data_IF_794223763314
#
_entry.id   IF_794223763314
#
_cell.length_a   1.000
_cell.length_b   1.000
_cell.length_c   1.000
_cell.angle_alpha   90.00
_cell.angle_beta   90.00
_cell.angle_gamma   90.00
#
_symmetry.space_group_name_H-M   'P 1'
#
loop_
_entity.id
_entity.type
_entity.pdbx_description
1 polymer ?
#
# COMPACT_ATOMS: atom_id res chain seq x y z
N UNK A 1 -25.50 19.76 -15.34
CA UNK A 1 -25.21 18.53 -14.12
C UNK A 1 -23.96 18.84 -14.44
N UNK A 2 -22.92 19.17 -13.36
CA UNK A 2 -21.57 19.25 -13.51
C UNK A 2 -21.05 18.04 -12.59
N UNK A 3 -21.25 16.93 -13.45
CA UNK A 3 -21.01 15.69 -12.56
C UNK A 3 -18.83 15.67 -12.63
N UNK A 4 -19.28 16.32 -11.30
CA UNK A 4 -17.84 15.87 -10.79
C UNK A 4 -17.11 14.62 -10.72
N UNK A 5 -16.29 14.35 -12.19
CA UNK A 5 -15.46 13.39 -12.62
C UNK A 5 -14.50 13.32 -11.40
N UNK A 6 -15.02 12.26 -10.70
CA UNK A 6 -13.95 11.92 -9.55
C UNK A 6 -12.55 11.49 -10.49
N UNK A 7 -11.99 12.20 -10.40
CA UNK A 7 -11.11 12.41 -10.84
C UNK A 7 -9.69 11.09 -10.54
N UNK A 8 -9.07 10.03 -11.69
CA UNK A 8 -7.95 9.40 -11.28
C UNK A 8 -7.05 10.22 -10.51
N UNK A 9 -6.63 11.26 -10.45
CA UNK A 9 -5.80 12.42 -9.45
C UNK A 9 -6.45 12.30 -8.00
N UNK A 10 -7.31 12.49 -8.08
CA UNK A 10 -8.33 12.50 -6.60
C UNK A 10 -8.02 11.19 -5.65
N UNK A 11 -8.64 10.28 -6.47
CA UNK A 11 -8.07 8.82 -6.23
C UNK A 11 -6.60 8.70 -6.05
N UNK A 12 -5.87 9.18 -6.57
CA UNK A 12 -4.59 9.25 -5.82
C UNK A 12 -3.96 9.46 -4.92
N UNK A 13 -4.30 11.20 -4.57
CA UNK A 13 -4.00 11.91 -3.54
C UNK A 13 -4.73 10.97 -2.20
N UNK A 14 -5.70 10.45 -2.37
CA UNK A 14 -6.30 9.95 -0.69
C UNK A 14 -5.52 8.57 -0.92
N UNK A 15 -4.93 7.70 -1.60
CA UNK A 15 -4.12 6.78 -1.87
C UNK A 15 -3.13 6.90 -1.30
N UNK A 16 -2.25 7.82 -2.01
CA UNK A 16 -0.52 8.05 -1.75
C UNK A 16 -0.61 8.91 -0.12
N UNK A 17 -1.95 9.57 0.51
CA UNK A 17 -2.22 9.53 1.80
C UNK A 17 -2.12 8.46 2.78
N UNK A 18 -2.71 7.79 2.19
CA UNK A 18 -2.87 6.55 2.95
C UNK A 18 -1.95 5.38 2.90
N UNK A 19 -0.86 5.93 2.02
CA UNK A 19 0.07 4.61 2.04
C UNK A 19 1.36 5.40 2.32
N UNK A 20 1.29 6.83 2.13
CA UNK A 20 2.23 6.85 3.46
C UNK A 20 2.62 6.63 4.73
N UNK A 21 1.22 6.72 5.31
CA UNK A 21 1.44 6.04 6.86
C UNK A 21 1.79 4.62 6.97
N UNK A 22 1.71 3.76 6.19
CA UNK A 22 2.04 2.62 5.97
C UNK A 22 3.98 2.65 5.44
N UNK A 23 4.10 3.71 4.70
CA UNK A 23 5.72 3.53 3.95
C UNK A 23 6.23 4.17 5.51
N UNK A 24 5.66 5.12 6.09
CA UNK A 24 6.59 6.06 7.07
C UNK A 24 7.21 5.09 8.52
N UNK A 25 6.70 3.48 8.71
CA UNK A 25 6.89 2.60 9.27
C UNK A 25 8.01 2.07 8.82
N UNK A 26 8.68 1.88 7.51
CA UNK A 26 9.81 1.24 7.05
C UNK A 26 11.17 2.36 7.37
N UNK A 27 11.79 1.71 7.56
CA UNK A 27 13.32 2.14 7.90
C UNK A 27 13.47 3.66 7.06
N UNK A 28 14.12 4.81 7.14
CA UNK A 28 14.08 5.95 6.60
C UNK A 28 15.05 5.52 5.62
N UNK A 29 16.03 5.06 5.09
CA UNK A 29 16.30 4.90 3.57
C UNK A 29 15.39 4.03 2.62
N UNK A 30 14.21 3.53 3.16
CA UNK A 30 13.67 2.72 2.14
C UNK A 30 12.23 3.39 2.11
N UNK A 31 12.10 4.23 2.70
CA UNK A 31 10.47 5.34 2.39
C UNK A 31 10.50 6.00 0.59
N UNK A 32 11.69 6.55 0.84
CA UNK A 32 12.12 7.10 -0.26
C UNK A 32 12.16 6.09 -1.53
N UNK A 33 12.44 4.99 -1.64
CA UNK A 33 12.27 4.18 -2.47
C UNK A 33 11.25 3.17 -2.90
N UNK A 34 10.48 3.63 -1.69
CA UNK A 34 9.20 3.04 -2.56
C UNK A 34 8.22 3.60 -2.54
N UNK A 35 8.00 4.90 -1.84
CA UNK A 35 7.51 6.19 -2.95
C UNK A 35 7.88 6.24 -4.54
N UNK A 36 8.98 6.19 -4.30
CA UNK A 36 9.55 6.39 -5.57
C UNK A 36 8.98 4.94 -7.31
N UNK A 37 8.48 4.00 -6.23
CA UNK A 37 8.83 2.49 -7.17
C UNK A 37 6.84 2.75 -7.30
N UNK A 38 6.24 2.99 -5.98
CA UNK A 38 4.71 3.39 -5.66
C UNK A 38 4.46 4.16 -7.10
N UNK A 39 4.89 5.51 -6.97
CA UNK A 39 4.52 6.63 -7.96
C UNK A 39 5.03 5.78 -9.31
N UNK A 40 5.83 5.67 -9.66
CA UNK A 40 6.20 4.81 -11.02
C UNK A 40 5.07 4.10 -11.58
N UNK A 41 4.59 2.95 -10.55
CA UNK A 41 3.55 2.01 -10.94
C UNK A 41 2.06 2.61 -11.01
N UNK A 42 1.73 3.66 -10.38
CA UNK A 42 0.87 4.06 -10.28
C UNK A 42 0.91 5.43 -11.61
N UNK A 43 1.45 5.81 -11.94
CA UNK A 43 1.62 6.37 -13.33
C UNK A 43 1.81 5.41 -14.74
N UNK A 44 1.37 4.60 -14.83
CA UNK A 44 1.03 3.35 -15.87
C UNK A 44 -0.14 3.96 -16.73
N UNK A 45 -0.37 4.36 -17.22
CA UNK A 45 -1.77 4.48 -18.23
C UNK A 45 -2.89 3.31 -18.30
N UNK A 46 -2.18 2.35 -18.09
CA UNK A 46 -3.23 1.73 -17.76
C UNK A 46 -4.09 1.52 -16.67
N UNK A 47 -3.30 1.64 -15.48
CA UNK A 47 -4.46 1.73 -14.14
C UNK A 47 -5.32 3.41 -14.10
N UNK A 48 -5.07 3.86 -14.78
CA UNK A 48 -6.04 5.54 -15.40
C UNK A 48 -7.35 4.72 -16.08
N UNK A 49 -7.02 4.19 -17.03
CA UNK A 49 -8.10 3.99 -18.20
C UNK A 49 -8.92 2.73 -16.98
N UNK A 50 -8.20 1.89 -16.62
CA UNK A 50 -9.15 0.45 -15.76
C UNK A 50 -9.87 1.87 -15.39
N UNK A 51 -9.34 2.23 -14.07
CA UNK A 51 -10.04 2.90 -13.17
C UNK A 51 -11.32 3.65 -13.97
N UNK A 52 -11.19 4.67 -14.89
CA UNK A 52 -12.35 5.22 -15.40
C UNK A 52 -12.93 4.02 -16.12
N UNK A 53 -13.01 3.19 -16.43
CA UNK A 53 -13.85 1.81 -17.18
C UNK A 53 -14.97 1.56 -15.60
N UNK A 54 -14.07 1.35 -14.19
CA UNK A 54 -14.67 0.91 -13.04
C UNK A 54 -15.46 2.03 -12.74
N UNK A 55 -14.86 3.16 -13.04
CA UNK A 55 -16.19 3.99 -12.86
C UNK A 55 -17.11 4.58 -13.47
N UNK A 56 -17.31 4.26 -14.80
CA UNK A 56 -18.02 4.30 -15.50
C UNK A 56 -19.11 2.79 -15.68
N UNK A 57 -18.88 1.90 -14.69
CA UNK A 57 -19.31 0.59 -14.36
C UNK A 57 -19.50 0.05 -15.39
N UNK A 58 -18.22 0.20 -17.26
CA UNK A 58 -18.27 -0.78 -17.91
C UNK A 58 -16.78 -2.01 -17.68
N UNK A 59 -16.40 -2.02 -16.60
CA UNK A 59 -15.78 -2.59 -15.20
C UNK A 59 -16.11 -3.18 -14.59
N UNK A 60 -16.29 -4.76 -13.87
CA UNK A 60 -16.26 -4.93 -12.67
C UNK A 60 -15.18 -4.89 -11.78
N UNK A 61 -15.57 -4.84 -10.89
CA UNK A 61 -14.66 -5.11 -9.31
C UNK A 61 -13.15 -6.01 -9.59
N UNK A 62 -13.85 -7.36 -9.65
CA UNK A 62 -13.66 -8.82 -9.99
C UNK A 62 -12.45 -8.88 -10.67
N UNK A 63 -12.83 -7.85 -12.05
CA UNK A 63 -12.32 -7.92 -13.40
C UNK A 63 -10.88 -7.04 -13.04
N UNK A 64 -11.36 -5.49 -12.45
CA UNK A 64 -9.97 -4.76 -12.16
C UNK A 64 -9.03 -5.35 -11.25
N UNK A 65 -9.56 -6.27 -10.79
CA UNK A 65 -8.40 -7.14 -9.46
C UNK A 65 -7.59 -7.89 -10.38
N UNK A 66 -8.94 -8.49 -11.26
CA UNK A 66 -7.58 -9.38 -12.00
C UNK A 66 -6.47 -8.62 -13.21
N UNK A 67 -7.10 -7.80 -13.64
CA UNK A 67 -5.98 -6.70 -14.39
C UNK A 67 -4.94 -6.01 -13.87
N UNK A 68 -5.54 -5.84 -12.04
CA UNK A 68 -4.45 -5.31 -11.15
C UNK A 68 -3.14 -6.74 -10.90
N UNK A 69 -3.51 -7.78 -10.90
CA UNK A 69 -2.98 -8.79 -10.31
C UNK A 69 -2.50 -9.47 -11.50
N UNK A 70 -2.36 -9.28 -12.81
CA UNK A 70 -1.59 -9.14 -14.12
C UNK A 70 -0.02 -8.77 -14.17
N UNK A 71 -0.42 -7.11 -13.18
CA UNK A 71 0.44 -5.87 -13.28
C UNK A 71 1.31 -6.06 -12.03
N UNK A 72 0.66 -7.16 -10.62
CA UNK A 72 1.43 -6.68 -9.59
C UNK A 72 2.42 -6.81 -9.31
N UNK A 73 3.12 -7.57 -10.73
CA UNK A 73 4.69 -7.85 -10.57
C UNK A 73 5.81 -6.85 -10.77
N UNK A 74 5.08 -5.70 -11.94
CA UNK A 74 5.91 -4.82 -11.60
C UNK A 74 5.85 -3.61 -10.96
N UNK A 75 5.14 -3.99 -9.92
CA UNK A 75 5.44 -2.97 -8.16
C UNK A 75 6.59 -3.82 -7.61
N UNK A 76 7.57 -3.62 -8.27
CA UNK A 76 9.29 -4.16 -7.35
C UNK A 76 9.83 -3.28 -6.74
N UNK A 77 10.45 -3.65 -5.66
CA UNK A 77 10.72 -2.90 -4.27
C UNK A 77 12.98 -3.25 -4.13
N UNK A 78 13.68 -3.40 -5.70
CA UNK A 78 14.89 -3.87 -5.93
C UNK A 78 16.09 -3.46 -4.43
N UNK A 79 15.90 -2.83 -3.62
CA UNK A 79 16.95 -1.80 -3.22
C UNK A 79 15.94 -1.94 -1.95
N UNK A 80 14.74 -2.62 -1.39
CA UNK A 80 14.88 -2.69 0.04
C UNK A 80 15.31 -3.96 0.79
N UNK A 81 15.71 -5.01 -0.39
CA UNK A 81 16.12 -5.72 0.44
C UNK A 81 17.84 -5.76 1.34
N UNK A 82 18.33 -4.45 0.68
CA UNK A 82 19.54 -3.77 0.66
C UNK A 82 19.49 -2.91 1.99
N UNK A 83 17.90 -2.53 2.08
CA UNK A 83 17.99 -1.36 3.57
C UNK A 83 17.76 -2.36 4.64
N UNK A 84 17.87 -3.78 4.88
CA UNK A 84 17.75 -4.84 6.03
C UNK A 84 15.89 -5.21 5.88
N UNK A 85 15.38 -4.75 5.09
CA UNK A 85 14.03 -5.72 4.61
C UNK A 85 14.37 -7.15 4.03
N UNK A 86 13.79 -8.66 4.66
CA UNK A 86 13.70 -9.49 4.35
C UNK A 86 12.52 -9.92 2.99
N UNK A 87 12.43 -10.57 2.05
CA UNK A 87 11.73 -10.86 1.01
C UNK A 87 10.31 -11.31 1.58
N UNK A 88 9.71 -11.43 2.60
CA UNK A 88 8.62 -11.87 3.20
C UNK A 88 8.04 -9.88 3.57
N UNK A 89 8.62 -9.50 3.86
CA UNK A 89 8.50 -8.41 4.12
C UNK A 89 7.88 -7.18 3.78
N UNK A 90 9.08 -7.36 2.08
CA UNK A 90 8.98 -6.90 0.87
C UNK A 90 7.39 -7.36 0.29
N UNK A 91 7.51 -8.65 0.35
CA UNK A 91 6.45 -9.26 -0.43
C UNK A 91 4.82 -8.41 0.40
N UNK A 92 4.95 -8.90 1.75
CA UNK A 92 3.66 -8.15 2.19
C UNK A 92 3.46 -6.87 2.28
N UNK A 93 4.58 -6.13 2.16
CA UNK A 93 4.83 -4.26 1.65
C UNK A 93 3.59 -4.60 0.55
N UNK A 94 3.89 -5.19 -0.59
CA UNK A 94 3.71 -5.03 -1.81
C UNK A 94 2.40 -5.55 -1.79
N UNK A 95 1.58 -6.57 -1.16
CA UNK A 95 0.08 -6.93 -1.21
C UNK A 95 -0.48 -5.99 -0.39
N UNK A 96 0.05 -5.41 0.73
CA UNK A 96 -0.63 -3.87 1.49
C UNK A 96 -0.95 -2.95 0.77
N UNK A 97 0.03 -2.86 0.16
CA UNK A 97 -0.22 -1.57 -1.12
C UNK A 97 -0.91 -1.55 -1.89
N UNK A 98 -1.39 -2.89 -2.76
CA UNK A 98 -1.93 -3.18 -3.61
C UNK A 98 -3.41 -3.54 -3.25
N UNK A 99 -3.82 -3.81 -1.91
CA UNK A 99 -5.30 -4.03 -1.49
C UNK A 99 -5.31 -2.60 -1.13
N UNK A 100 -5.09 -1.69 -0.41
CA UNK A 100 -5.50 -0.02 -0.12
C UNK A 100 -5.54 0.22 -1.72
N UNK A 101 -5.03 0.15 -2.35
CA UNK A 101 -5.55 1.05 -3.91
C UNK A 101 -6.59 0.17 -4.40
N UNK A 102 -6.96 -1.42 -4.75
CA UNK A 102 -8.39 -1.71 -4.83
C UNK A 102 -9.31 -1.25 -3.68
N UNK A 103 -8.85 -0.80 -2.17
CA UNK A 103 -10.24 -0.46 -1.40
C UNK A 103 -10.28 0.70 -1.73
N UNK A 104 -9.04 1.86 -1.76
CA UNK A 104 -9.58 3.19 -2.65
C UNK A 104 -10.52 3.29 -4.23
N UNK A 105 -10.04 2.33 -5.22
CA UNK A 105 -10.75 3.15 -5.98
C UNK A 105 -12.08 2.02 -6.04
N UNK A 106 -12.57 1.51 -5.18
CA UNK A 106 -13.96 1.04 -5.04
C UNK A 106 -14.79 1.47 -4.33
N UNK A 107 -14.33 2.15 -3.36
CA UNK A 107 -14.73 3.31 -2.70
C UNK A 107 -15.31 4.73 -3.16
N UNK A 108 -14.37 4.66 -4.18
CA UNK A 108 -14.65 6.04 -5.03
C UNK A 108 -14.99 5.38 -6.62
N UNK A 109 -15.34 4.29 -6.74
CA UNK A 109 -16.16 4.13 -8.24
C UNK A 109 -17.59 4.05 -8.04
N UNK A 110 -17.89 4.03 -6.86
CA UNK A 110 -19.80 3.85 -6.68
C UNK A 110 -20.31 2.95 -7.16
N UNK A 111 -19.36 2.14 -7.72
CA UNK A 111 -20.00 0.58 -8.46
C UNK A 111 -20.44 -0.19 -7.14
N UNK A 112 -21.84 -0.48 -7.15
CA UNK A 112 -22.80 -1.06 -6.22
C UNK A 112 -22.32 -2.78 -6.61
N UNK A 113 -22.47 -3.64 -5.74
CA UNK A 113 -21.67 -3.64 -3.94
C UNK A 113 -20.72 -3.40 -3.71
N UNK A 114 -19.98 -2.96 -3.14
CA UNK A 114 -18.39 -3.15 -2.74
C UNK A 114 -18.43 -3.99 -1.89
N UNK A 115 -18.31 -5.27 -2.35
CA UNK A 115 -18.34 -6.57 -1.03
C UNK A 115 -17.32 -6.30 -0.26
N UNK A 116 -17.52 -5.22 1.24
CA UNK A 116 -16.48 -5.47 2.42
C UNK A 116 -15.50 -5.80 2.13
N UNK A 117 -14.03 -5.49 1.23
CA UNK A 117 -13.14 -5.64 1.43
C UNK A 117 -11.74 -4.75 2.59
N UNK A 118 -13.08 -4.33 3.77
CA UNK A 118 -12.57 -3.22 4.36
C UNK A 118 -11.56 -3.81 5.21
N UNK A 119 -11.91 -5.33 5.58
CA UNK A 119 -11.66 -6.48 6.55
C UNK A 119 -9.72 -6.83 6.60
N UNK A 120 -9.08 -6.96 5.32
CA UNK A 120 -8.01 -7.38 5.08
C UNK A 120 -6.53 -6.85 5.26
N UNK A 121 -6.79 -5.18 5.03
CA UNK A 121 -5.14 -4.55 4.97
C UNK A 121 -4.93 -4.12 6.71
N UNK A 122 -5.74 -4.19 7.96
CA UNK A 122 -5.58 -4.00 8.93
C UNK A 122 -4.39 -4.50 9.95
N UNK A 123 -4.30 -5.87 9.49
CA UNK A 123 -3.41 -6.96 10.01
C UNK A 123 -2.40 -7.99 9.22
N UNK A 124 -0.98 -7.77 8.97
CA UNK A 124 0.36 -7.89 9.22
C UNK A 124 1.50 -7.84 9.28
N UNK A 125 1.36 -6.32 9.31
CA UNK A 125 2.81 -5.68 9.57
C UNK A 125 3.21 -5.85 11.23
N UNK A 126 2.10 -6.16 12.11
CA UNK A 126 2.09 -6.23 13.44
C UNK A 126 2.68 -7.66 14.07
N UNK A 127 3.46 -8.37 13.05
CA UNK A 127 4.12 -9.19 14.38
C UNK A 127 5.35 -8.09 14.89
N UNK A 128 4.80 -7.07 15.55
CA UNK A 128 5.36 -6.71 16.74
C UNK A 128 7.21 -7.11 16.95
N UNK A 129 7.87 -6.53 16.00
CA UNK A 129 9.46 -6.72 16.46
C UNK A 129 9.70 -6.11 18.09
N UNK A 130 9.21 -7.04 18.75
CA UNK A 130 9.52 -7.11 19.98
C UNK A 130 10.95 -6.36 20.27
N UNK A 131 10.95 -5.31 20.76
CA UNK A 131 12.29 -4.72 21.03
C UNK A 131 13.02 -5.62 21.84
N UNK A 132 14.40 -6.18 21.09
CA UNK A 132 15.05 -6.77 21.62
C UNK A 132 15.02 -6.06 23.58
N UNK A 133 14.40 -6.56 24.43
CA UNK A 133 14.73 -6.40 25.95
C UNK A 133 16.64 -5.72 25.95
N UNK A 134 16.43 -4.53 26.74
CA UNK A 134 17.89 -4.03 26.41
C UNK A 134 18.47 -5.09 27.84
N UNK A 135 19.29 -5.60 27.89
CA UNK A 135 20.20 -6.31 28.62
C UNK A 135 19.90 -5.68 29.75
N UNK A 136 19.07 -6.18 31.03
CA UNK A 136 18.82 -5.57 32.48
C UNK A 136 20.59 -5.68 32.78
N UNK A 137 21.10 -3.87 32.88
CA UNK A 137 22.01 -3.34 33.23
C UNK A 137 21.76 -4.06 34.60
N UNK A 138 22.31 -5.04 34.69
CA UNK A 138 22.64 -4.79 36.77
C UNK A 138 23.17 -3.74 36.82
N UNK A 139 22.30 -2.75 37.50
CA UNK A 139 22.87 -1.50 38.63
C UNK A 139 23.56 -2.15 39.83
N UNK A 140 24.52 -2.05 39.61
CA UNK A 140 25.70 -2.33 40.52
C UNK A 140 25.76 -0.87 41.63
N UNK A 141 25.22 -1.19 42.76
CA UNK A 141 25.11 -0.43 43.99
C UNK A 141 26.40 -0.01 44.23
N UNK A 142 26.50 1.16 43.68
CA UNK A 142 27.44 2.02 44.17
C UNK A 142 27.17 2.30 45.86
N UNK A 143 27.39 1.14 47.09
CA UNK A 143 27.65 1.71 48.33
C UNK A 143 28.94 2.34 48.21
N UNK A 144 28.86 3.59 48.87
CA UNK A 144 29.46 4.32 49.48
C UNK A 144 29.16 5.41 50.08
#
# INVERSE_FOLDING_TARGET
MQDSIVNYTNLMKLFLREAKKLIAVLPKGSIRETNAALKRFLETESLRRWYNALYMHLLKITEFESLLNKISSRLQFKGLNKKGLNNDEVKNLRYELLSLFLDCCGKYSEAEPYADTSADYRIRLYKLRRRPEAPVGQWQSLDD
#
